data_IF_128302324316
#
_entry.id   IF_128302324316
#
_cell.length_a   1.000
_cell.length_b   1.000
_cell.length_c   1.000
_cell.angle_alpha   90.00
_cell.angle_beta   90.00
_cell.angle_gamma   90.00
#
_symmetry.space_group_name_H-M   'P 1'
#
loop_
_entity.id
_entity.type
_entity.pdbx_description
1 polymer ?
#
# COMPACT_ATOMS: atom_id res chain seq x y z
N UNK A 1 -5.80 -8.21 1.28
CA UNK A 1 -4.02 -8.52 1.94
C UNK A 1 -4.06 -8.09 -0.37
N UNK A 2 -2.81 -7.83 -0.11
CA UNK A 2 -2.15 -7.56 -1.54
C UNK A 2 -1.47 -9.16 -1.91
N UNK A 3 -1.58 -9.35 -3.37
CA UNK A 3 -1.05 -10.09 -4.32
C UNK A 3 0.56 -9.59 -4.38
N UNK A 4 1.38 -10.13 -4.15
CA UNK A 4 2.74 -10.21 -4.99
C UNK A 4 3.12 -11.05 -5.98
N UNK A 5 2.82 -11.62 -6.45
CA UNK A 5 3.24 -12.90 -7.66
C UNK A 5 3.61 -14.34 -6.29
N UNK A 6 5.00 -13.95 -5.83
CA UNK A 6 5.39 -15.14 -5.44
C UNK A 6 4.35 -15.39 -3.68
N UNK A 7 3.94 -14.04 -3.33
CA UNK A 7 3.55 -14.33 -1.99
C UNK A 7 2.35 -13.01 -1.54
N UNK A 8 1.64 -13.44 -0.52
CA UNK A 8 0.95 -12.33 -0.30
C UNK A 8 0.98 -11.19 1.07
N UNK A 9 0.74 -9.98 0.96
CA UNK A 9 0.93 -9.63 2.39
C UNK A 9 -0.33 -7.99 2.43
N UNK A 10 -0.49 -8.63 4.42
CA UNK A 10 -1.23 -7.85 4.59
C UNK A 10 -1.25 -6.14 3.86
N UNK A 11 -2.48 -5.68 3.61
CA UNK A 11 -2.31 -4.33 3.30
C UNK A 11 -3.42 -3.42 3.83
N UNK A 12 -2.75 -2.33 4.84
CA UNK A 12 -3.63 -1.77 5.62
C UNK A 12 -3.57 -0.08 4.80
N UNK A 13 -4.96 0.44 4.46
CA UNK A 13 -5.33 1.50 4.06
C UNK A 13 -5.81 2.16 5.48
N UNK A 14 -5.08 3.42 4.62
CA UNK A 14 -5.52 4.77 6.12
C UNK A 14 -5.44 6.46 4.89
N UNK A 15 -6.66 6.85 6.00
CA UNK A 15 -7.04 8.22 5.78
C UNK A 15 -6.10 9.41 6.64
N UNK A 16 -5.20 10.39 5.70
CA UNK A 16 -4.67 11.18 6.27
C UNK A 16 -5.12 12.42 5.22
N UNK A 17 -6.12 13.66 5.83
CA UNK A 17 -5.90 14.78 4.91
C UNK A 17 -4.76 15.95 4.63
N UNK A 18 -3.70 15.32 5.94
CA UNK A 18 -2.57 16.54 5.74
C UNK A 18 -1.70 15.13 4.31
N UNK A 19 -1.81 14.11 3.98
CA UNK A 19 -0.98 13.82 2.77
C UNK A 19 -1.49 14.55 1.67
N UNK A 20 -0.34 14.77 1.15
CA UNK A 20 -0.66 15.66 -0.20
C UNK A 20 -1.10 14.70 -1.51
N UNK A 21 -0.48 13.13 -1.45
CA UNK A 21 -0.55 12.39 -2.74
C UNK A 21 -0.49 10.95 -1.93
N UNK A 22 -0.78 9.66 -3.12
CA UNK A 22 -0.58 8.61 -2.23
C UNK A 22 0.66 8.05 -1.77
N UNK A 23 0.74 7.47 -1.33
CA UNK A 23 1.53 7.08 -0.23
C UNK A 23 1.44 5.41 0.31
N UNK A 24 2.48 4.62 -0.34
CA UNK A 24 3.00 2.64 -0.13
C UNK A 24 4.00 3.35 0.34
N UNK A 25 4.30 2.27 1.85
CA UNK A 25 5.06 2.14 2.92
C UNK A 25 5.15 0.51 2.93
N UNK A 26 6.10 0.16 3.39
CA UNK A 26 6.52 -1.48 3.34
C UNK A 26 7.47 -1.06 4.51
N UNK A 27 6.71 -2.35 5.56
CA UNK A 27 7.17 -2.64 6.81
C UNK A 27 7.70 -4.05 7.00
N UNK A 28 9.34 -4.58 6.13
CA UNK A 28 9.42 -5.84 6.03
C UNK A 28 9.99 -6.99 7.36
N UNK A 29 9.67 -6.20 8.59
CA UNK A 29 10.02 -6.20 9.64
C UNK A 29 8.53 -6.92 10.56
N UNK A 30 7.37 -6.29 9.67
CA UNK A 30 6.23 -7.08 10.14
C UNK A 30 5.35 -7.78 8.61
N UNK A 31 6.54 -7.69 7.78
CA UNK A 31 5.63 -8.26 6.53
C UNK A 31 4.53 -7.71 5.64
N UNK A 32 4.50 -6.24 6.17
CA UNK A 32 3.04 -5.65 5.97
C UNK A 32 2.86 -4.20 5.05
N UNK A 33 2.25 -3.89 4.11
CA UNK A 33 2.08 -2.51 3.28
C UNK A 33 1.14 -1.61 3.88
N UNK A 34 0.81 -0.62 3.89
CA UNK A 34 0.50 0.53 4.00
C UNK A 34 0.01 1.76 3.45
N UNK A 35 -0.79 1.69 2.84
CA UNK A 35 -1.03 2.88 1.87
C UNK A 35 -2.23 3.86 2.64
N UNK A 36 -1.63 5.58 2.37
CA UNK A 36 -1.70 6.41 2.99
C UNK A 36 -2.95 7.54 1.76
N UNK A 37 -4.00 7.53 1.83
CA UNK A 37 -5.06 8.47 1.02
C UNK A 37 -4.99 9.52 1.84
N UNK A 38 -4.97 10.55 0.81
CA UNK A 38 -5.28 11.91 1.16
C UNK A 38 -7.41 12.03 1.78
N UNK A 39 -7.86 11.23 1.22
CA UNK A 39 -9.75 11.29 1.58
C UNK A 39 -10.19 9.90 1.87
N UNK A 40 -11.23 9.40 2.38
CA UNK A 40 -12.11 8.47 1.90
C UNK A 40 -12.26 7.55 0.33
N UNK A 41 -12.67 8.77 -0.23
CA UNK A 41 -12.93 8.77 -1.96
C UNK A 41 -11.71 8.08 -2.55
N UNK A 42 -10.66 8.54 -2.19
CA UNK A 42 -9.16 7.99 -2.79
C UNK A 42 -8.64 6.86 -2.15
N UNK A 43 -9.30 6.08 -1.26
CA UNK A 43 -8.59 5.20 -0.71
C UNK A 43 -8.67 3.83 -1.88
N UNK A 44 -9.46 3.81 -3.05
CA UNK A 44 -9.83 2.85 -4.20
C UNK A 44 -8.40 2.98 -4.84
N UNK A 45 -8.20 4.32 -5.28
CA UNK A 45 -6.59 4.72 -5.83
C UNK A 45 -5.42 4.19 -5.31
N UNK A 46 -5.91 4.57 -3.76
CA UNK A 46 -5.04 4.18 -2.98
C UNK A 46 -4.22 2.77 -3.24
N UNK A 47 -4.87 1.80 -3.18
CA UNK A 47 -5.22 0.20 -2.98
C UNK A 47 -4.91 -0.28 -4.56
N UNK A 48 -5.07 0.35 -5.68
CA UNK A 48 -4.73 0.14 -6.82
C UNK A 48 -3.19 0.76 -7.21
N UNK A 49 -3.43 1.73 -6.44
CA UNK A 49 -1.49 2.17 -6.51
C UNK A 49 -0.91 1.26 -5.92
N UNK A 50 -0.70 1.06 -4.90
CA UNK A 50 -0.15 -0.15 -4.25
C UNK A 50 -0.26 -1.63 -5.06
N UNK A 51 -1.41 -1.99 -6.01
CA UNK A 51 -1.28 -2.85 -6.53
C UNK A 51 0.00 -2.56 -7.95
N UNK A 52 -0.24 -1.84 -8.42
CA UNK A 52 0.59 -1.22 -9.73
C UNK A 52 2.15 -0.97 -9.01
N UNK A 53 2.51 -1.15 -7.92
CA UNK A 53 3.84 -1.50 -6.99
C UNK A 53 4.45 -2.58 -7.03
N UNK A 54 3.65 -3.95 -6.90
CA UNK A 54 3.45 -5.11 -6.37
C UNK A 54 5.00 -5.65 -6.57
N UNK A 55 5.32 -5.66 -7.56
CA UNK A 55 6.87 -5.83 -7.89
C UNK A 55 7.83 -5.06 -6.96
N UNK A 56 7.60 -4.05 -6.97
CA UNK A 56 8.68 -3.27 -5.78
C UNK A 56 8.33 -3.44 -4.76
N UNK A 57 6.97 -3.72 -4.08
CA UNK A 57 7.35 -4.12 -2.65
C UNK A 57 7.59 -5.63 -2.57
N UNK A 58 7.28 -6.66 -3.11
CA UNK A 58 8.12 -7.90 -3.03
C UNK A 58 9.70 -7.99 -3.10
N UNK A 59 10.24 -6.93 -3.67
CA UNK A 59 11.76 -6.41 -3.47
C UNK A 59 11.97 -6.11 -2.39
N UNK A 60 11.04 -5.33 -1.48
CA UNK A 60 11.08 -4.37 -0.23
C UNK A 60 10.98 -5.10 1.23
N UNK A 61 10.48 -6.27 0.81
CA UNK A 61 9.89 -7.30 2.18
C UNK A 61 10.45 -7.90 2.89
#
# INVERSE_FOLDING_TARGET
MIDLGDRSAPLTARVNRRARRLIVKVDPVKGRVIVTAPSKRALSDAIDFARTRARWISGEL
#
